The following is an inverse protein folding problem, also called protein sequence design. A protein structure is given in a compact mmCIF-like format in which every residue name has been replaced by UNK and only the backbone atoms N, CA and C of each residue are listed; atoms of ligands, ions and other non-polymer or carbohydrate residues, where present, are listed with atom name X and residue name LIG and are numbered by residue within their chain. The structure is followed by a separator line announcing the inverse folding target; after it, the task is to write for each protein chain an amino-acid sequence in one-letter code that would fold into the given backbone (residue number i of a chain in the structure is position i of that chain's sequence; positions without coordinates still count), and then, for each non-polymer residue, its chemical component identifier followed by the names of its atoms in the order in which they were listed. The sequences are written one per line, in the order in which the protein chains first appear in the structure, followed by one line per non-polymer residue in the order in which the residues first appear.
data_IF_327541921809
#
_entry.id   IF_327541921809
#
_cell.length_a   1.000
_cell.length_b   1.000
_cell.length_c   1.000
_cell.angle_alpha   90.00
_cell.angle_beta   90.00
_cell.angle_gamma   90.00
#
_symmetry.space_group_name_H-M   'P 1'
#
loop_
_entity.id
_entity.type
_entity.pdbx_description
1 polymer ?
#
# COMPACT_ATOMS: atom_id res chain seq x y z
N UNK A 1 -59.55 -20.93 6.20
CA UNK A 1 -59.77 -21.07 7.30
C UNK A 1 -57.96 -21.04 7.83
N UNK A 2 -57.59 -20.51 8.78
CA UNK A 2 -58.03 -19.71 9.60
C UNK A 2 -56.89 -18.57 9.44
N UNK A 3 -56.96 -16.98 9.68
CA UNK A 3 -57.27 -16.22 10.63
C UNK A 3 -56.07 -14.88 10.58
N UNK A 4 -55.86 -14.11 10.25
CA UNK A 4 -55.46 -13.03 10.11
C UNK A 4 -55.84 -12.35 12.05
N UNK A 5 -54.35 -11.41 12.49
CA UNK A 5 -54.86 -10.41 12.30
C UNK A 5 -53.44 -9.19 11.90
N UNK A 6 -53.80 -7.95 11.57
CA UNK A 6 -53.90 -6.70 11.82
C UNK A 6 -52.80 -5.90 11.84
N UNK A 7 -52.46 -4.89 11.65
CA UNK A 7 -52.26 -3.11 12.06
C UNK A 7 -51.17 -2.96 11.08
N UNK A 8 -51.54 -1.74 9.94
CA UNK A 8 -51.43 -0.62 10.03
C UNK A 8 -50.63 0.50 9.58
N UNK A 9 -50.15 1.18 8.58
CA UNK A 9 -50.07 2.10 8.00
C UNK A 9 -49.43 3.75 8.75
N UNK A 10 -47.97 4.23 8.55
CA UNK A 10 -47.97 5.59 8.94
C UNK A 10 -47.04 5.89 7.89
N UNK A 11 -47.57 6.70 7.11
CA UNK A 11 -47.04 7.82 5.99
C UNK A 11 -46.24 8.49 5.82
N UNK A 12 -45.79 8.58 4.30
CA UNK A 12 -44.95 9.73 3.76
C UNK A 12 -45.33 10.77 3.92
N UNK A 13 -44.83 11.93 3.97
CA UNK A 13 -45.33 13.18 3.73
C UNK A 13 -44.65 13.42 2.26
N UNK A 14 -45.53 14.00 1.26
CA UNK A 14 -45.51 14.08 -0.01
C UNK A 14 -45.65 15.70 0.42
N UNK A 15 -45.16 16.59 -0.79
CA UNK A 15 -45.16 18.05 -0.98
C UNK A 15 -46.22 18.01 -2.11
N UNK A 16 -46.93 19.40 -2.24
CA UNK A 16 -48.00 19.34 -2.99
C UNK A 16 -47.29 20.67 -3.25
N UNK A 17 -47.23 21.53 -4.68
CA UNK A 17 -46.96 22.71 -5.32
C UNK A 17 -48.39 23.60 -5.46
N UNK A 18 -48.78 24.95 -5.58
CA UNK A 18 -49.94 26.08 -6.03
C UNK A 18 -48.93 27.19 -5.92
N UNK A 19 -48.75 27.39 -7.70
CA UNK A 19 -49.48 28.40 -8.37
C UNK A 19 -49.48 30.08 -7.85
N UNK A 20 -49.54 30.55 -9.02
CA UNK A 20 -48.82 32.02 -9.16
C UNK A 20 -50.22 32.88 -8.79
N UNK A 21 -49.83 34.30 -8.60
CA UNK A 21 -50.32 34.79 -9.84
C UNK A 21 -49.85 36.88 -9.23
N UNK A 22 -49.78 37.28 -10.32
CA UNK A 22 -49.11 38.56 -10.04
C UNK A 22 -49.92 39.53 -9.62
N UNK A 23 -48.87 40.92 -9.21
CA UNK A 23 -49.16 42.55 -9.74
C UNK A 23 -47.57 43.56 -9.21
N UNK A 24 -47.78 43.83 -10.09
CA UNK A 24 -46.99 45.77 -10.10
C UNK A 24 -47.22 46.31 -8.99
N UNK A 25 -46.26 47.17 -8.64
CA UNK A 25 -46.38 48.57 -8.05
C UNK A 25 -44.86 49.10 -7.15
N UNK A 26 -43.71 49.32 -7.52
CA UNK A 26 -43.00 50.49 -7.46
C UNK A 26 -43.31 51.91 -7.32
N UNK A 27 -42.88 52.99 -6.41
CA UNK A 27 -41.71 53.12 -5.49
C UNK A 27 -42.09 53.82 -4.07
N UNK A 28 -41.27 53.59 -3.07
CA UNK A 28 -40.82 54.45 -2.19
C UNK A 28 -39.80 54.42 -1.81
N UNK A 29 -38.68 55.28 -1.77
CA UNK A 29 -37.84 55.23 -0.46
C UNK A 29 -38.03 55.11 0.66
N UNK A 30 -37.45 54.00 1.79
CA UNK A 30 -37.34 54.13 3.14
C UNK A 30 -36.01 53.96 3.88
N UNK A 31 -35.32 54.57 3.92
CA UNK A 31 -33.93 54.16 4.39
C UNK A 31 -33.69 53.74 5.72
N UNK A 32 -33.16 52.09 5.87
CA UNK A 32 -33.36 51.67 7.28
C UNK A 32 -31.94 50.71 7.47
N UNK A 33 -30.98 50.82 8.19
CA UNK A 33 -29.82 50.42 8.13
C UNK A 33 -29.62 49.72 9.27
N UNK A 34 -29.15 48.12 9.20
CA UNK A 34 -28.45 47.10 9.85
C UNK A 34 -28.20 45.77 9.31
N UNK A 35 -26.96 45.86 8.74
CA UNK A 35 -26.31 44.55 8.36
C UNK A 35 -25.96 43.89 10.02
N UNK A 36 -26.73 43.00 9.91
CA UNK A 36 -26.41 41.72 10.67
C UNK A 36 -25.30 40.72 9.91
N UNK A 37 -24.29 40.68 10.77
CA UNK A 37 -23.18 40.06 10.51
C UNK A 37 -23.18 38.92 11.10
N UNK A 38 -23.10 37.66 10.66
CA UNK A 38 -23.00 36.27 11.46
C UNK A 38 -21.64 36.04 12.26
N UNK A 39 -22.26 35.11 13.88
CA UNK A 39 -20.89 35.19 14.50
C UNK A 39 -19.71 34.59 14.21
N UNK A 40 -18.61 35.67 14.28
CA UNK A 40 -17.04 34.63 13.95
C UNK A 40 -16.65 33.95 14.75
N UNK A 41 -16.65 32.39 14.25
CA UNK A 41 -15.97 31.38 15.11
C UNK A 41 -14.77 32.03 15.40
N UNK A 42 -14.31 32.27 16.50
CA UNK A 42 -12.73 33.05 16.73
C UNK A 42 -11.88 31.34 16.97
N UNK A 43 -11.11 31.27 15.47
CA UNK A 43 -9.75 30.10 16.13
C UNK A 43 -8.86 30.41 17.21
N UNK A 44 -9.33 28.92 17.94
CA UNK A 44 -8.73 29.28 19.38
C UNK A 44 -6.97 28.80 18.83
N UNK A 45 -6.21 29.91 18.69
CA UNK A 45 -4.87 30.06 18.30
C UNK A 45 -4.08 28.58 19.46
N UNK A 46 -3.31 28.12 18.96
CA UNK A 46 -1.99 27.38 19.28
C UNK A 46 -1.50 28.26 20.53
N UNK A 47 -1.75 28.45 21.57
CA UNK A 47 -0.91 29.08 22.39
C UNK A 47 0.52 28.64 22.46
N UNK A 48 1.77 28.64 22.11
CA UNK A 48 2.92 28.60 21.93
C UNK A 48 3.69 28.83 23.34
N UNK A 49 3.87 28.53 23.90
CA UNK A 49 4.39 28.34 25.14
C UNK A 49 5.75 29.31 24.83
N UNK A 50 5.75 30.63 25.50
CA UNK A 50 7.03 31.35 25.28
C UNK A 50 8.08 31.30 26.23
N UNK A 51 7.78 30.61 27.25
CA UNK A 51 8.83 29.59 27.88
C UNK A 51 10.35 29.15 27.47
N UNK A 52 10.68 29.43 26.32
CA UNK A 52 11.85 28.91 25.59
C UNK A 52 12.87 30.18 26.16
N UNK A 53 14.19 29.64 26.58
CA UNK A 53 15.50 30.78 26.77
C UNK A 53 15.47 31.39 25.77
N UNK A 54 16.16 32.28 25.48
CA UNK A 54 16.19 33.08 24.52
C UNK A 54 17.35 32.52 23.47
N UNK A 55 16.89 32.64 22.16
CA UNK A 55 17.32 32.21 20.95
C UNK A 55 18.51 33.03 20.61
N UNK A 56 18.73 34.08 21.43
CA UNK A 56 19.79 35.09 20.94
C UNK A 56 21.26 34.05 20.98
N UNK A 57 21.41 33.36 22.31
CA UNK A 57 22.61 32.81 22.54
C UNK A 57 22.95 31.43 21.28
N UNK A 58 21.82 31.53 20.15
CA UNK A 58 22.18 29.92 19.60
C UNK A 58 23.08 30.27 18.12
N UNK A 59 23.37 31.97 17.57
CA UNK A 59 23.90 32.05 16.44
C UNK A 59 25.36 31.85 15.86
N UNK A 60 26.06 31.09 16.93
CA UNK A 60 27.20 30.82 16.61
C UNK A 60 27.23 29.16 16.91
N UNK A 61 26.48 28.33 16.61
CA UNK A 61 26.83 26.85 16.87
C UNK A 61 26.16 26.60 15.51
N UNK A 62 27.18 26.38 14.71
CA UNK A 62 26.92 25.12 13.77
C UNK A 62 26.77 23.84 13.99
N UNK A 63 25.33 23.00 13.65
CA UNK A 63 25.21 22.00 14.43
C UNK A 63 25.48 21.02 13.36
N UNK A 64 26.73 20.57 14.07
CA UNK A 64 27.34 19.45 14.07
C UNK A 64 26.05 18.52 14.57
N UNK A 65 25.28 18.09 14.15
CA UNK A 65 25.00 16.96 13.61
C UNK A 65 25.30 15.64 13.78
N UNK A 66 25.86 14.98 14.76
CA UNK A 66 26.49 13.74 14.40
C UNK A 66 25.24 12.78 13.22
N UNK A 67 25.65 13.13 11.93
CA UNK A 67 24.41 12.36 10.76
C UNK A 67 25.17 11.07 10.88
N UNK A 68 23.94 10.07 11.75
CA UNK A 68 23.75 8.91 12.02
C UNK A 68 24.02 9.07 10.08
N UNK A 69 24.65 7.94 9.53
CA UNK A 69 24.56 8.04 7.78
C UNK A 69 23.38 6.93 8.04
N UNK A 70 22.74 7.87 7.18
CA UNK A 70 21.03 6.75 6.86
C UNK A 70 21.27 5.62 6.35
N UNK A 71 21.06 4.70 6.99
CA UNK A 71 21.06 2.86 6.54
C UNK A 71 20.62 3.41 5.04
N UNK A 72 21.85 3.02 4.12
CA UNK A 72 22.09 2.70 2.55
C UNK A 72 21.22 1.71 2.33
N UNK A 73 20.37 2.13 1.46
CA UNK A 73 19.68 1.31 0.94
C UNK A 73 20.59 -0.19 -0.02
N UNK A 74 20.27 -1.11 1.16
CA UNK A 74 20.96 -2.53 0.42
C UNK A 74 19.93 -3.21 -0.70
N UNK A 75 18.96 -2.49 -0.65
CA UNK A 75 17.92 -3.35 -1.91
C UNK A 75 18.41 -3.47 -2.85
N UNK A 76 19.34 -2.60 -4.04
CA UNK A 76 19.80 -3.03 -5.30
C UNK A 76 20.95 -3.91 -5.56
N UNK A 77 21.50 -4.53 -3.87
CA UNK A 77 22.10 -5.98 -4.20
C UNK A 77 22.00 -7.08 -3.92
N UNK A 78 20.59 -6.94 -3.12
CA UNK A 78 19.53 -8.17 -2.75
C UNK A 78 19.31 -8.37 -3.76
N UNK A 79 18.14 -7.56 -4.55
CA UNK A 79 17.51 -7.95 -6.11
C UNK A 79 18.68 -8.47 -7.03
N UNK A 80 19.84 -7.98 -7.00
CA UNK A 80 20.80 -8.48 -7.97
C UNK A 80 21.54 -10.18 -7.78
N UNK A 81 21.71 -10.33 -5.89
CA UNK A 81 21.67 -12.10 -6.32
C UNK A 81 20.32 -12.28 -5.87
N UNK A 82 19.31 -11.86 -5.64
CA UNK A 82 17.70 -12.75 -6.11
C UNK A 82 17.69 -13.36 -7.72
N UNK A 83 18.02 -12.41 -8.71
CA UNK A 83 18.13 -12.98 -10.04
C UNK A 83 19.20 -13.70 -10.26
N UNK A 84 21.04 -13.59 -9.81
CA UNK A 84 21.11 -14.90 -9.73
C UNK A 84 20.79 -15.88 -9.30
N UNK A 85 20.95 -16.15 -8.14
CA UNK A 85 20.29 -17.24 -7.63
C UNK A 85 19.05 -17.85 -8.04
N UNK A 86 18.05 -17.03 -8.93
CA UNK A 86 16.33 -17.61 -9.46
C UNK A 86 17.51 -18.25 -11.09
N UNK A 87 18.44 -17.72 -11.45
CA UNK A 87 18.95 -17.98 -12.36
C UNK A 87 19.64 -19.41 -12.38
N UNK A 88 20.44 -19.47 -11.54
CA UNK A 88 21.28 -21.08 -10.81
C UNK A 88 20.02 -21.72 -10.66
N UNK A 89 18.79 -21.30 -10.01
CA UNK A 89 17.60 -22.44 -9.82
C UNK A 89 16.89 -22.75 -11.01
N UNK A 90 16.91 -22.39 -12.21
CA UNK A 90 16.42 -22.71 -13.30
C UNK A 90 17.29 -23.19 -14.22
N UNK A 91 18.17 -23.20 -14.02
CA UNK A 91 19.47 -23.75 -15.32
C UNK A 91 19.44 -25.25 -14.21
N UNK A 92 19.60 -25.40 -12.93
CA UNK A 92 19.55 -26.89 -12.01
C UNK A 92 18.18 -27.17 -12.54
N UNK A 93 16.88 -26.52 -12.30
CA UNK A 93 15.76 -27.56 -12.74
C UNK A 93 15.96 -28.15 -14.34
N UNK A 94 15.89 -27.36 -15.28
CA UNK A 94 16.01 -27.35 -16.50
C UNK A 94 17.54 -28.76 -16.92
N UNK A 95 18.10 -28.55 -16.12
CA UNK A 95 19.13 -30.23 -16.43
C UNK A 95 18.70 -31.46 -15.77
N UNK A 96 18.26 -30.91 -14.10
CA UNK A 96 17.48 -32.42 -13.90
C UNK A 96 16.27 -32.66 -14.89
N UNK A 97 15.61 -31.82 -15.30
CA UNK A 97 14.62 -32.16 -16.40
C UNK A 97 14.99 -32.93 -17.74
N UNK A 98 16.11 -32.44 -18.45
CA UNK A 98 16.75 -32.34 -19.65
C UNK A 98 17.35 -33.91 -19.37
N UNK A 99 17.95 -34.45 -18.44
CA UNK A 99 18.09 -35.40 -17.67
C UNK A 99 17.84 -36.88 -17.88
N UNK A 100 16.37 -36.18 -17.20
CA UNK A 100 15.71 -37.85 -17.08
C UNK A 100 13.95 -37.29 -17.95
N UNK A 101 14.49 -36.66 -19.22
CA UNK A 101 13.01 -36.54 -19.91
C UNK A 101 12.20 -37.58 -20.33
N UNK A 102 12.73 -38.84 -20.30
CA UNK A 102 11.93 -39.97 -20.62
C UNK A 102 10.79 -40.35 -19.73
N UNK A 103 11.27 -39.62 -18.28
CA UNK A 103 10.21 -39.73 -16.87
C UNK A 103 9.88 -38.55 -16.93
N UNK A 104 8.74 -38.15 -18.11
CA UNK A 104 8.38 -37.02 -17.90
C UNK A 104 7.42 -37.36 -19.24
N UNK A 105 6.09 -37.32 -18.55
CA UNK A 105 4.77 -37.57 -19.80
C UNK A 105 4.74 -35.87 -20.70
N UNK A 106 4.74 -35.85 -21.64
CA UNK A 106 3.88 -34.50 -22.42
C UNK A 106 4.61 -34.53 -23.59
N UNK A 107 3.62 -33.42 -25.02
CA UNK A 107 4.27 -33.27 -26.20
C UNK A 107 5.71 -32.58 -25.78
N UNK A 108 6.44 -33.42 -26.88
CA UNK A 108 7.56 -32.92 -27.18
C UNK A 108 7.92 -31.32 -28.08
N UNK A 109 8.47 -30.64 -27.57
CA UNK A 109 8.81 -30.01 -28.81
C UNK A 109 10.76 -29.60 -28.56
N UNK A 110 10.83 -28.72 -27.68
CA UNK A 110 12.30 -28.73 -27.80
C UNK A 110 13.23 -29.26 -26.39
N UNK A 111 14.21 -29.65 -25.62
CA UNK A 111 14.38 -30.37 -24.24
C UNK A 111 14.78 -29.23 -23.46
N UNK A 112 14.94 -28.29 -24.08
CA UNK A 112 15.28 -27.26 -23.50
C UNK A 112 14.20 -25.84 -22.77
N UNK A 113 13.90 -25.76 -23.80
CA UNK A 113 12.30 -24.78 -23.93
C UNK A 113 11.06 -25.47 -22.97
N UNK A 114 11.03 -27.12 -23.09
CA UNK A 114 9.72 -27.99 -22.42
C UNK A 114 10.31 -27.75 -21.12
N UNK A 115 11.64 -28.40 -20.48
CA UNK A 115 12.24 -28.34 -19.42
C UNK A 115 12.18 -26.38 -18.45
N UNK A 116 12.11 -25.95 -19.30
CA UNK A 116 12.28 -24.41 -18.70
C UNK A 116 10.65 -23.64 -18.41
N UNK A 117 9.88 -23.94 -19.49
CA UNK A 117 8.62 -23.95 -19.65
C UNK A 117 8.19 -24.89 -18.43
N UNK A 118 8.30 -25.85 -18.03
CA UNK A 118 7.94 -26.93 -16.94
C UNK A 118 7.98 -25.91 -15.79
N UNK A 119 9.50 -25.59 -15.56
CA UNK A 119 10.15 -25.21 -14.39
C UNK A 119 9.39 -23.56 -14.08
N UNK A 120 8.94 -22.68 -14.81
CA UNK A 120 8.33 -21.45 -15.11
C UNK A 120 6.69 -21.58 -14.49
N UNK A 121 6.17 -22.98 -15.14
CA UNK A 121 4.92 -23.11 -15.00
C UNK A 121 4.36 -23.75 -13.50
N UNK A 122 5.80 -24.55 -13.04
CA UNK A 122 5.35 -25.07 -11.50
C UNK A 122 5.67 -24.41 -10.94
N UNK A 123 6.88 -23.27 -10.51
CA UNK A 123 7.39 -22.23 -9.96
C UNK A 123 6.15 -20.81 -9.66
N UNK A 124 5.69 -20.49 -10.81
CA UNK A 124 4.70 -19.67 -10.93
C UNK A 124 3.46 -20.44 -10.60
N UNK A 125 3.53 -21.43 -9.89
CA UNK A 125 2.09 -22.27 -9.35
C UNK A 125 0.54 -22.00 -10.40
N UNK A 126 1.06 -22.61 -11.37
CA UNK A 126 0.49 -22.48 -12.35
C UNK A 126 -0.04 -23.83 -12.96
N UNK A 127 0.61 -24.98 -12.89
CA UNK A 127 0.40 -26.40 -12.87
C UNK A 127 -0.54 -26.61 -14.30
N UNK A 128 -0.50 -26.64 -15.45
CA UNK A 128 -1.49 -27.13 -16.40
C UNK A 128 -1.50 -28.58 -16.46
N UNK A 129 -0.10 -29.30 -15.92
CA UNK A 129 -0.43 -30.60 -15.90
C UNK A 129 0.05 -31.54 -17.12
N UNK A 130 0.64 -30.29 -18.84
CA UNK A 130 0.30 -30.90 -20.11
C UNK A 130 2.15 -31.45 -19.79
N UNK A 131 3.18 -30.81 -18.43
CA UNK A 131 4.05 -31.82 -18.71
C UNK A 131 4.15 -32.54 -17.05
N UNK A 132 4.17 -33.49 -17.13
CA UNK A 132 4.12 -34.19 -15.59
C UNK A 132 5.08 -35.31 -15.11
N UNK A 133 5.74 -35.41 -13.70
CA UNK A 133 6.47 -36.30 -13.56
C UNK A 133 5.96 -37.43 -13.69
N UNK A 134 6.32 -38.88 -14.01
CA UNK A 134 5.97 -40.32 -14.24
C UNK A 134 6.37 -40.63 -12.95
N UNK A 135 7.53 -40.72 -12.48
CA UNK A 135 7.93 -41.57 -11.35
C UNK A 135 8.06 -41.46 -9.75
N UNK A 136 7.97 -42.26 -9.17
CA UNK A 136 8.09 -41.76 -7.61
C UNK A 136 9.86 -40.69 -7.76
N UNK A 137 10.96 -40.50 -8.35
CA UNK A 137 11.79 -39.91 -8.24
C UNK A 137 11.72 -38.38 -8.54
N UNK A 138 11.06 -38.95 -9.52
CA UNK A 138 10.71 -37.07 -10.25
C UNK A 138 9.60 -36.61 -9.49
N UNK A 139 9.01 -37.35 -9.26
CA UNK A 139 7.71 -37.05 -8.26
C UNK A 139 8.36 -36.07 -6.52
N UNK A 140 9.06 -36.87 -6.34
CA UNK A 140 9.91 -36.28 -5.07
C UNK A 140 10.86 -34.94 -5.46
N UNK A 141 11.53 -35.48 -6.63
CA UNK A 141 12.21 -33.89 -7.15
C UNK A 141 10.86 -32.49 -7.04
N UNK A 142 10.11 -32.82 -7.92
CA UNK A 142 8.94 -31.65 -8.13
C UNK A 142 8.32 -31.81 -7.39
N UNK A 143 8.29 -31.78 -5.90
CA UNK A 143 7.84 -31.35 -4.61
C UNK A 143 8.73 -30.76 -3.91
N UNK A 144 9.92 -30.73 -3.66
CA UNK A 144 11.15 -29.87 -3.38
C UNK A 144 11.62 -28.84 -4.08
N UNK A 145 11.43 -28.94 -5.61
CA UNK A 145 11.39 -27.71 -6.80
C UNK A 145 10.51 -26.68 -6.66
N UNK A 146 9.22 -27.54 -6.16
CA UNK A 146 7.91 -26.44 -5.94
C UNK A 146 8.28 -25.55 -4.34
N UNK A 147 8.42 -26.20 -3.69
CA UNK A 147 8.89 -25.57 -1.44
C UNK A 147 10.26 -24.02 -2.18
N UNK A 148 10.78 -24.79 -2.47
CA UNK A 148 11.87 -23.90 -3.37
C UNK A 148 11.69 -22.72 -3.95
N UNK A 149 10.73 -23.06 -5.28
CA UNK A 149 10.32 -22.00 -5.89
C UNK A 149 9.74 -21.23 -5.23
N UNK A 150 8.61 -21.22 -4.59
CA UNK A 150 7.58 -20.46 -3.67
C UNK A 150 8.67 -19.02 -3.29
N UNK A 151 9.73 -19.45 -2.45
CA UNK A 151 10.97 -18.78 -1.82
C UNK A 151 10.71 -17.52 -2.87
N UNK A 152 11.57 -18.37 -4.21
CA UNK A 152 11.83 -17.26 -5.32
C UNK A 152 11.17 -16.59 -5.71
N UNK A 153 9.60 -17.03 -5.61
CA UNK A 153 8.45 -15.53 -6.01
C UNK A 153 8.26 -14.98 -5.14
N UNK A 154 8.49 -14.90 -3.80
CA UNK A 154 8.68 -13.90 -2.93
C UNK A 154 9.94 -13.23 -2.62
N UNK A 155 10.90 -13.39 -3.13
CA UNK A 155 12.11 -12.65 -2.73
C UNK A 155 12.08 -11.70 -3.96
N UNK A 156 11.30 -12.31 -5.35
CA UNK A 156 10.90 -11.09 -6.38
C UNK A 156 10.52 -9.64 -6.18
N UNK A 157 8.90 -10.54 -5.33
CA UNK A 157 7.81 -9.86 -5.65
C UNK A 157 8.45 -8.53 -4.47
N UNK A 158 9.17 -9.28 -2.99
CA UNK A 158 9.90 -7.70 -1.92
C UNK A 158 10.80 -7.12 -3.03
N UNK A 159 11.57 -7.71 -3.83
CA UNK A 159 12.52 -6.54 -4.90
C UNK A 159 11.59 -5.73 -5.18
N UNK A 160 10.84 -6.42 -6.25
CA UNK A 160 9.98 -5.09 -6.92
C UNK A 160 8.81 -3.94 -5.74
N UNK A 161 8.89 -4.72 -4.47
CA UNK A 161 8.14 -3.63 -3.58
C UNK A 161 8.99 -2.73 -3.31
N UNK A 162 10.22 -2.46 -3.15
CA UNK A 162 11.28 -2.30 -2.68
C UNK A 162 11.29 -1.10 -3.77
N UNK A 163 11.42 -1.57 -5.04
CA UNK A 163 12.29 -0.85 -6.00
C UNK A 163 10.88 0.18 -6.56
N UNK A 164 9.43 -0.19 -6.01
CA UNK A 164 8.46 0.99 -6.06
C UNK A 164 8.21 1.86 -5.03
N UNK A 165 8.80 1.38 -3.49
CA UNK A 165 8.76 2.01 -2.84
C UNK A 165 9.76 3.01 -2.66
N UNK A 166 11.14 2.98 -3.34
CA UNK A 166 12.05 3.92 -3.54
C UNK A 166 11.48 4.55 -4.39
N UNK A 167 11.07 4.04 -5.26
CA UNK A 167 10.90 5.20 -6.85
C UNK A 167 9.72 6.06 -6.41
N UNK A 168 9.06 5.89 -5.25
CA UNK A 168 8.09 6.76 -4.30
C UNK A 168 8.50 7.61 -3.34
N UNK A 169 9.57 6.96 -2.80
CA UNK A 169 10.38 8.37 -2.04
C UNK A 169 11.66 9.28 -2.41
N UNK A 170 11.97 8.78 -4.12
CA UNK A 170 12.48 9.58 -4.79
C UNK A 170 11.82 10.55 -4.97
N UNK A 171 10.66 10.40 -5.48
CA UNK A 171 9.64 11.27 -6.11
C UNK A 171 9.06 12.27 -5.14
N UNK A 172 8.93 12.16 -3.63
CA UNK A 172 8.31 12.64 -2.36
C UNK A 172 9.86 13.49 -2.70
N UNK A 173 11.27 12.97 -1.98
CA UNK A 173 12.03 14.28 -2.21
C UNK A 173 12.60 15.30 -3.16
N UNK A 174 12.20 15.01 -4.19
CA UNK A 174 12.52 15.50 -5.32
C UNK A 174 11.36 16.39 -5.39
N UNK A 175 9.98 16.03 -5.07
CA UNK A 175 8.80 17.32 -4.75
C UNK A 175 9.10 18.25 -3.55
N UNK A 176 9.80 18.25 -2.85
CA UNK A 176 10.06 18.81 -1.31
C UNK A 176 11.41 19.42 -1.92
N UNK A 177 11.91 19.30 -2.89
CA UNK A 177 13.08 19.99 -3.14
C UNK A 177 12.46 21.71 -4.49
N UNK A 178 11.79 21.15 -5.35
CA UNK A 178 10.86 21.86 -6.03
C UNK A 178 9.99 22.75 -5.14
N UNK A 179 9.01 22.30 -4.35
CA UNK A 179 8.72 23.13 -3.42
C UNK A 179 9.27 24.44 -2.64
N UNK A 180 10.50 24.03 -2.69
CA UNK A 180 11.49 25.23 -1.88
C UNK A 180 12.06 26.18 -3.32
N UNK A 181 11.89 25.61 -4.59
CA UNK A 181 12.41 26.58 -6.02
C UNK A 181 11.56 27.38 -6.99
N UNK A 182 9.85 26.99 -6.97
CA UNK A 182 9.49 27.84 -7.75
C UNK A 182 8.12 27.87 -7.09
N UNK A 183 7.80 29.33 -6.85
CA UNK A 183 6.14 30.05 -7.52
C UNK A 183 6.19 29.38 -9.01
N UNK A 184 5.82 28.60 -9.26
CA UNK A 184 4.64 28.75 -10.44
C UNK A 184 5.06 27.68 -11.86
N UNK A 185 4.49 26.32 -11.47
CA UNK A 185 3.78 25.31 -12.61
C UNK A 185 2.55 24.79 -12.25
N UNK A 186 1.84 24.84 -13.36
CA UNK A 186 0.29 25.33 -13.71
C UNK A 186 0.07 24.10 -15.01
N UNK A 187 0.70 22.41 -14.17
CA UNK A 187 0.14 21.19 -14.60
C UNK A 187 -0.01 19.84 -14.03
N UNK A 188 0.93 19.66 -13.16
CA UNK A 188 1.24 18.76 -12.64
C UNK A 188 0.42 18.31 -11.32
N UNK A 189 -0.72 19.42 -11.08
CA UNK A 189 -1.48 19.56 -10.25
C UNK A 189 -3.05 17.96 -10.50
N UNK A 190 -3.25 17.75 -11.44
CA UNK A 190 -4.29 17.04 -11.79
C UNK A 190 -4.39 15.82 -11.76
N UNK A 191 -2.96 15.48 -12.08
CA UNK A 191 -2.73 14.02 -11.93
C UNK A 191 -1.55 13.32 -10.70
N UNK A 192 -1.36 14.48 -10.06
CA UNK A 192 -0.85 14.23 -8.39
C UNK A 192 -1.29 15.27 -7.78
N UNK A 193 -1.86 14.70 -6.53
CA UNK A 193 -2.35 15.80 -5.50
C UNK A 193 -1.24 15.72 -4.25
N UNK A 194 -0.48 16.67 -4.86
CA UNK A 194 0.79 16.90 -4.40
C UNK A 194 0.72 17.28 -3.25
N UNK A 195 -0.01 17.80 -2.63
CA UNK A 195 -0.52 18.34 -0.70
C UNK A 195 -0.39 17.40 0.07
N UNK A 196 -0.40 15.90 -0.30
CA UNK A 196 -0.21 14.40 0.55
C UNK A 196 1.28 14.24 0.61
N UNK A 197 2.03 14.18 -0.87
CA UNK A 197 3.10 13.54 -0.99
C UNK A 197 2.73 11.77 -1.23
N UNK A 198 1.64 11.17 -1.34
CA UNK A 198 0.47 10.33 -0.96
C UNK A 198 -0.02 9.87 -2.87
N UNK A 199 0.28 9.11 -3.20
CA UNK A 199 -0.63 8.52 -4.07
C UNK A 199 -1.79 7.96 -3.93
N UNK A 200 -3.05 8.59 -4.14
CA UNK A 200 -4.49 8.23 -3.34
C UNK A 200 -4.26 6.33 -3.47
N UNK A 201 -4.26 5.65 -2.65
CA UNK A 201 -4.52 4.37 -2.24
C UNK A 201 -4.97 3.39 -3.33
N UNK A 202 -6.24 4.65 -4.13
CA UNK A 202 -6.99 3.83 -5.02
C UNK A 202 -6.35 4.19 -6.40
N UNK A 203 -5.29 5.07 -6.68
CA UNK A 203 -4.97 5.12 -7.92
C UNK A 203 -3.93 4.40 -7.84
N UNK A 204 -2.81 3.85 -6.78
CA UNK A 204 -2.27 2.35 -6.53
C UNK A 204 -3.00 1.29 -7.24
N UNK A 205 -4.08 1.01 -6.65
CA UNK A 205 -4.99 -0.08 -6.89
C UNK A 205 -5.25 -0.32 -8.46
N UNK A 206 -5.98 1.11 -9.01
CA UNK A 206 -6.37 1.22 -10.33
C UNK A 206 -5.51 0.90 -11.35
N UNK A 207 -3.88 1.41 -10.92
CA UNK A 207 -2.77 1.19 -11.77
C UNK A 207 -2.62 -0.04 -12.07
N UNK A 208 -2.18 -1.05 -10.83
CA UNK A 208 -1.95 -2.20 -10.62
C UNK A 208 -3.14 -3.11 -11.31
N UNK A 209 -4.07 -2.74 -10.96
CA UNK A 209 -5.29 -3.89 -12.29
C UNK A 209 -5.20 -3.10 -13.42
N UNK A 210 -4.86 -2.32 -13.83
CA UNK A 210 -4.23 -1.95 -15.00
C UNK A 210 -3.06 -2.58 -15.75
N UNK A 211 -2.32 -3.11 -14.94
CA UNK A 211 -1.24 -3.53 -15.44
C UNK A 211 -1.78 -5.48 -15.75
N UNK A 212 -2.40 -5.82 -14.75
CA UNK A 212 -2.99 -6.99 -14.88
C UNK A 212 -3.98 -7.07 -16.32
N UNK A 213 -4.97 -6.27 -16.76
CA UNK A 213 -5.57 -6.03 -17.54
C UNK A 213 -4.57 -6.32 -18.95
N UNK A 214 -3.39 -5.38 -18.75
CA UNK A 214 -2.90 -5.29 -19.84
C UNK A 214 -1.77 -6.57 -20.23
N UNK A 215 -1.56 -7.20 -19.21
CA UNK A 215 -0.49 -8.51 -19.07
C UNK A 215 -1.78 -9.70 -19.83
N UNK A 216 -2.76 -9.80 -19.67
CA UNK A 216 -4.36 -10.44 -20.12
C UNK A 216 -4.38 -10.16 -21.79
N UNK A 217 -4.28 -8.81 -21.71
CA UNK A 217 -4.46 -8.48 -23.51
C UNK A 217 -3.46 -8.37 -24.51
N UNK A 218 -2.09 -8.46 -23.79
CA UNK A 218 -1.01 -8.91 -24.55
C UNK A 218 -0.65 -10.47 -24.44
N UNK A 219 -1.54 -11.25 -23.40
CA UNK A 219 -1.19 -12.88 -23.46
C UNK A 219 -2.01 -13.49 -24.67
N UNK A 220 -3.42 -12.73 -24.30
CA UNK A 220 -4.51 -13.15 -25.46
C UNK A 220 -3.90 -12.80 -26.84
N UNK A 221 -3.26 -11.94 -27.18
CA UNK A 221 -3.23 -11.36 -28.81
C UNK A 221 -1.77 -12.33 -29.32
N UNK A 222 -0.90 -12.72 -27.90
CA UNK A 222 0.37 -13.30 -28.70
C UNK A 222 -0.22 -15.15 -28.69
N UNK A 223 -1.35 -15.36 -27.99
CA UNK A 223 -1.79 -16.57 -27.96
C UNK A 223 -2.27 -16.77 -29.17
N UNK A 224 -2.97 -15.84 -29.62
CA UNK A 224 -4.13 -15.73 -31.33
C UNK A 224 -2.97 -16.26 -32.12
N UNK A 225 -1.75 -15.40 -31.94
CA UNK A 225 -0.91 -15.85 -33.21
C UNK A 225 -0.16 -16.53 -33.08
N UNK A 226 0.47 -17.21 -31.88
CA UNK A 226 1.78 -17.94 -31.60
C UNK A 226 0.90 -19.47 -31.65
N UNK A 227 -0.16 -19.30 -31.30
CA UNK A 227 -0.64 -20.50 -30.84
C UNK A 227 -2.14 -21.11 -31.81
N UNK A 228 -2.36 -20.08 -32.95
CA UNK A 228 -3.39 -20.06 -33.65
C UNK A 228 -4.64 -20.54 -32.99
N UNK A 229 -5.11 -20.20 -31.41
CA UNK A 229 -6.36 -20.61 -30.96
C UNK A 229 -7.16 -19.59 -30.98
N UNK A 230 -8.17 -19.69 -31.04
CA UNK A 230 -9.63 -18.74 -31.16
C UNK A 230 -9.82 -17.62 -30.04
N UNK A 231 -10.96 -16.65 -30.58
CA UNK A 231 -10.26 -15.22 -30.07
C UNK A 231 -10.58 -15.66 -28.30
N UNK A 232 -11.79 -16.18 -28.08
CA UNK A 232 -12.28 -17.18 -27.19
C UNK A 232 -11.42 -17.54 -26.43
N UNK A 233 -10.61 -18.70 -26.54
CA UNK A 233 -10.16 -19.35 -26.17
C UNK A 233 -8.36 -19.04 -25.67
N UNK A 234 -8.23 -18.09 -26.70
CA UNK A 234 -7.08 -17.01 -26.63
C UNK A 234 -7.22 -16.51 -25.01
N UNK A 235 -8.29 -15.44 -25.01
CA UNK A 235 -8.36 -15.05 -23.51
C UNK A 235 -8.88 -15.79 -22.43
N UNK A 236 -9.39 -16.70 -22.71
CA UNK A 236 -9.72 -18.01 -21.37
C UNK A 236 -8.21 -18.25 -21.10
N UNK A 237 -7.35 -18.97 -22.17
CA UNK A 237 -5.89 -19.40 -21.33
C UNK A 237 -5.46 -18.07 -20.65
N UNK A 238 -5.18 -17.33 -21.49
CA UNK A 238 -4.53 -15.83 -20.95
C UNK A 238 -5.07 -15.69 -19.28
N UNK A 239 -6.34 -15.69 -19.44
CA UNK A 239 -6.85 -15.21 -17.83
C UNK A 239 -6.45 -16.41 -16.51
N UNK A 240 -6.65 -17.78 -17.43
CA UNK A 240 -6.50 -18.82 -16.84
C UNK A 240 -4.95 -18.93 -16.15
N UNK A 241 -4.29 -18.75 -16.93
CA UNK A 241 -2.62 -18.27 -16.94
C UNK A 241 -2.28 -17.08 -15.78
N UNK A 242 -2.90 -16.03 -15.85
CA UNK A 242 -2.68 -14.80 -15.13
C UNK A 242 -3.06 -14.99 -13.79
N UNK A 243 -3.84 -15.38 -13.85
CA UNK A 243 -4.63 -15.70 -12.50
C UNK A 243 -4.13 -17.26 -11.81
N UNK A 244 -2.69 -17.52 -11.95
CA UNK A 244 -2.83 -18.72 -11.19
C UNK A 244 -3.36 -20.29 -11.36
N UNK A 245 -4.56 -19.88 -12.26
CA UNK A 245 -5.73 -20.82 -11.69
C UNK A 245 -5.20 -22.45 -12.43
N UNK A 246 -5.21 -22.35 -13.71
CA UNK A 246 -4.52 -23.14 -14.65
C UNK A 246 -4.98 -24.54 -14.81
N UNK A 247 -6.32 -24.81 -15.18
CA UNK A 247 -7.34 -26.65 -15.27
C UNK A 247 -6.61 -26.78 -15.87
N UNK A 248 -5.72 -27.02 -16.72
CA UNK A 248 -4.78 -27.44 -17.85
C UNK A 248 -5.84 -28.58 -18.84
N UNK A 249 -6.65 -27.79 -19.16
CA UNK A 249 -7.58 -28.47 -20.40
C UNK A 249 -7.09 -27.55 -21.93
N UNK A 250 -6.42 -26.30 -21.85
CA UNK A 250 -5.46 -25.96 -22.66
C UNK A 250 -4.45 -25.83 -21.95
N UNK A 251 -3.14 -25.44 -23.15
CA UNK A 251 -1.74 -25.44 -22.27
C UNK A 251 -1.01 -24.53 -24.18
N UNK A 252 0.18 -24.24 -24.22
CA UNK A 252 1.23 -23.67 -24.70
C UNK A 252 1.66 -24.62 -25.83
N UNK A 253 1.21 -25.46 -26.64
CA UNK A 253 2.09 -26.75 -28.06
C UNK A 253 3.08 -26.25 -28.38
N UNK A 254 3.21 -25.15 -29.13
CA UNK A 254 4.05 -24.39 -29.88
C UNK A 254 5.10 -24.15 -29.60
N UNK A 255 6.61 -24.63 -29.76
CA UNK A 255 7.86 -24.09 -29.56
C UNK A 255 8.13 -22.28 -29.25
N UNK A 256 7.32 -21.60 -29.84
CA UNK A 256 7.43 -20.11 -29.73
C UNK A 256 6.51 -19.77 -28.82
N UNK A 257 5.41 -20.58 -28.61
CA UNK A 257 4.79 -20.13 -27.47
C UNK A 257 5.22 -20.41 -26.22
N UNK A 258 5.65 -21.52 -25.86
CA UNK A 258 6.56 -21.89 -25.10
C UNK A 258 7.51 -21.03 -24.69
N UNK A 259 8.43 -20.74 -25.39
CA UNK A 259 9.38 -19.62 -25.44
C UNK A 259 8.78 -17.96 -24.68
N UNK A 260 7.56 -17.50 -25.34
CA UNK A 260 6.91 -16.25 -25.23
C UNK A 260 6.50 -16.58 -23.24
N UNK A 261 5.99 -18.01 -23.17
CA UNK A 261 5.58 -18.19 -21.79
C UNK A 261 5.96 -18.19 -20.60
N UNK A 262 7.51 -18.54 -21.20
CA UNK A 262 8.63 -18.36 -20.16
C UNK A 262 8.87 -17.21 -19.00
N UNK A 263 8.70 -16.52 -20.56
CA UNK A 263 9.01 -14.63 -19.83
C UNK A 263 7.66 -13.98 -19.38
N UNK A 264 6.68 -14.30 -19.97
CA UNK A 264 5.27 -13.90 -20.00
C UNK A 264 4.37 -14.12 -19.05
N UNK A 265 4.80 -15.62 -18.62
CA UNK A 265 4.47 -16.41 -17.18
C UNK A 265 4.65 -15.45 -15.77
N UNK A 266 6.25 -15.51 -15.87
CA UNK A 266 7.06 -15.22 -14.72
C UNK A 266 6.35 -13.48 -14.52
N UNK A 267 6.31 -12.71 -15.40
CA UNK A 267 5.97 -11.30 -15.41
C UNK A 267 4.49 -10.84 -14.90
N UNK A 268 3.51 -11.67 -15.40
CA UNK A 268 2.25 -12.06 -15.43
C UNK A 268 1.81 -12.15 -14.00
N UNK A 269 2.54 -13.00 -13.28
CA UNK A 269 2.24 -13.55 -12.10
C UNK A 269 2.64 -12.55 -10.96
N UNK A 270 4.20 -12.02 -11.59
CA UNK A 270 4.09 -11.16 -10.38
C UNK A 270 3.35 -10.22 -10.43
N UNK A 271 3.04 -9.21 -11.55
CA UNK A 271 1.93 -8.70 -11.55
C UNK A 271 0.40 -8.63 -11.13
N UNK A 272 -0.07 -10.05 -10.94
CA UNK A 272 -1.01 -10.35 -10.30
C UNK A 272 -1.13 -10.47 -8.89
N UNK A 273 -0.05 -11.07 -8.33
CA UNK A 273 0.33 -11.23 -6.66
C UNK A 273 0.49 -10.07 -6.22
N UNK A 274 0.89 -8.54 -6.81
CA UNK A 274 1.25 -7.20 -6.50
C UNK A 274 -0.26 -6.45 -6.65
N UNK A 275 -1.49 -7.15 -7.97
CA UNK A 275 -2.11 -6.09 -7.44
C UNK A 275 -3.11 -6.78 -6.31
N UNK A 276 -3.26 -7.96 -5.35
CA UNK A 276 -3.68 -8.41 -4.71
C UNK A 276 -3.28 -7.88 -3.60
N UNK A 277 -2.00 -7.65 -3.70
CA UNK A 277 -1.08 -7.24 -1.83
C UNK A 277 -1.68 -5.27 -1.94
N UNK A 278 -2.18 -4.88 -3.50
CA UNK A 278 -2.55 -3.84 -2.84
C UNK A 278 -3.43 -3.64 -2.69
N UNK A 279 -5.06 -4.23 -3.53
CA UNK A 279 -6.01 -4.48 -3.20
C UNK A 279 -6.36 -5.10 -1.35
N UNK A 280 -5.28 -5.81 -0.86
CA UNK A 280 -5.27 -5.87 0.85
C UNK A 280 -4.54 -4.67 1.07
N UNK A 281 -4.15 -3.83 1.18
CA UNK A 281 -3.70 -2.86 1.53
C UNK A 281 -4.14 -1.57 1.53
N UNK A 282 -5.43 -1.89 0.65
CA UNK A 282 -6.23 -0.37 0.24
C UNK A 282 -7.80 -1.12 1.41
N UNK A 283 -8.12 -2.17 1.70
CA UNK A 283 -8.98 -2.85 2.52
C UNK A 283 -8.38 -2.32 4.09
N UNK A 284 -6.97 -2.93 4.62
CA UNK A 284 -6.42 -2.31 5.76
C UNK A 284 -6.53 -1.18 6.23
N UNK A 285 -6.23 -0.17 5.06
CA UNK A 285 -5.74 1.20 4.90
C UNK A 285 -7.27 1.50 5.62
N UNK A 286 -8.77 1.76 4.58
CA UNK A 286 -9.91 1.80 4.82
C UNK A 286 -10.65 1.54 6.28
N UNK A 287 -9.69 0.27 7.02
CA UNK A 287 -10.08 -0.29 7.95
C UNK A 287 -9.54 0.40 9.04
N UNK A 288 -7.96 1.05 9.54
CA UNK A 288 -7.46 1.73 9.78
C UNK A 288 -7.75 3.30 10.13
N UNK A 289 -8.61 4.17 8.84
CA UNK A 289 -9.41 5.43 8.69
C UNK A 289 -10.53 5.29 9.53
N UNK A 290 -11.20 3.55 9.22
CA UNK A 290 -12.87 4.36 10.55
C UNK A 290 -12.52 3.79 11.98
N UNK A 291 -11.24 3.29 11.97
CA UNK A 291 -10.95 2.79 13.70
C UNK A 291 -10.75 4.44 14.14
N UNK A 292 -9.31 4.80 13.48
CA UNK A 292 -9.40 6.21 13.50
C UNK A 292 -10.52 7.77 13.82
N UNK A 293 -10.78 7.49 12.82
CA UNK A 293 -12.66 8.19 13.13
C UNK A 293 -13.17 7.78 13.97
N UNK A 294 -13.67 6.66 14.42
CA UNK A 294 -14.44 6.40 15.65
C UNK A 294 -13.71 6.67 16.80
N UNK A 295 -11.98 6.46 17.29
CA UNK A 295 -11.16 6.84 18.38
C UNK A 295 -11.64 8.60 18.40
N UNK A 296 -11.96 9.01 17.56
CA UNK A 296 -11.15 10.89 17.17
C UNK A 296 -12.91 11.00 17.69
N UNK A 297 -13.97 10.37 17.47
CA UNK A 297 -15.03 11.02 17.85
C UNK A 297 -15.83 10.41 18.90
N UNK A 298 -15.03 9.42 19.60
CA UNK A 298 -15.63 9.02 20.77
C UNK A 298 -15.50 9.76 21.99
N UNK A 299 -16.13 9.51 23.15
CA UNK A 299 -16.33 10.36 24.10
C UNK A 299 -15.19 9.51 25.19
N UNK A 300 -14.82 10.42 25.80
CA UNK A 300 -13.62 9.75 26.88
C UNK A 300 -14.64 9.06 28.43
N UNK A 301 -14.22 8.36 28.40
CA UNK A 301 -14.51 7.56 30.04
C UNK A 301 -13.60 8.43 31.11
N UNK A 302 -14.52 7.77 32.18
CA UNK A 302 -13.29 8.02 33.64
C UNK A 302 -12.50 7.08 33.26
N UNK A 303 -12.35 5.64 33.06
CA UNK A 303 -11.55 4.83 32.99
C UNK A 303 -10.29 5.50 31.83
N UNK A 304 -10.97 5.75 30.88
CA UNK A 304 -10.27 6.50 29.96
C UNK A 304 -9.09 7.62 30.42
N UNK A 305 -9.70 8.05 30.77
CA UNK A 305 -9.15 8.93 32.09
C UNK A 305 -7.90 9.03 32.60
N UNK A 306 -8.45 7.87 33.68
CA UNK A 306 -7.03 7.16 34.15
C UNK A 306 -5.91 6.64 33.40
N UNK A 307 -6.25 5.85 32.35
CA UNK A 307 -5.70 5.22 31.77
C UNK A 307 -4.56 6.50 30.25
N UNK A 308 -4.82 7.32 30.48
CA UNK A 308 -4.41 8.45 29.66
C UNK A 308 -3.44 9.56 30.71
N UNK A 309 -3.83 9.57 31.76
CA UNK A 309 -2.91 10.30 33.17
C UNK A 309 -1.58 9.23 33.05
N UNK A 310 -0.42 9.82 32.29
CA UNK A 310 0.67 9.33 32.99
C UNK A 310 1.39 9.68 34.08
N UNK A 311 0.80 10.71 34.66
CA UNK A 311 2.03 11.46 35.75
C UNK A 311 1.31 11.56 36.99
N UNK A 312 -0.19 10.86 37.17
CA UNK A 312 -0.44 10.50 37.93
C UNK A 312 -1.18 12.14 39.06
N UNK A 313 -1.12 13.15 38.20
CA UNK A 313 -1.25 14.42 38.76
C UNK A 313 -2.96 14.48 38.81
N UNK A 314 -3.82 14.06 38.36
CA UNK A 314 -5.25 13.60 38.37
C UNK A 314 -5.93 14.64 37.04
N UNK A 315 -4.74 14.79 36.45
CA UNK A 315 -5.88 15.88 35.14
C UNK A 315 -4.95 15.13 33.68
N UNK A 316 -5.55 15.58 32.81
CA UNK A 316 -5.13 14.96 31.19
C UNK A 316 -4.28 16.70 30.81
N UNK A 317 -3.19 16.51 30.16
CA UNK A 317 -2.55 17.09 29.72
C UNK A 317 -2.87 17.49 28.35
N UNK A 318 -3.06 18.16 27.46
CA UNK A 318 -3.24 18.49 25.35
C UNK A 318 -2.70 17.05 25.60
N UNK A 319 -1.20 17.27 25.71
CA UNK A 319 -0.01 16.23 25.58
C UNK A 319 -0.45 14.82 25.79
N UNK A 320 -0.73 14.27 26.65
CA UNK A 320 -1.51 13.04 27.22
C UNK A 320 -2.62 12.84 26.91
N UNK A 321 -3.60 13.76 26.30
CA UNK A 321 -4.62 13.27 25.83
C UNK A 321 -4.27 13.09 24.09
N UNK A 322 -3.17 13.86 23.82
CA UNK A 322 -3.07 13.34 21.99
C UNK A 322 -2.20 12.01 22.04
N UNK A 323 -1.26 11.57 23.18
CA UNK A 323 -0.77 10.89 23.24
C UNK A 323 -1.62 9.19 23.59
N UNK A 324 -2.45 9.54 24.40
CA UNK A 324 -3.68 8.19 24.62
C UNK A 324 -4.06 8.28 23.55
N UNK A 325 -4.78 9.13 22.58
CA UNK A 325 -5.93 9.19 21.49
C UNK A 325 -4.87 8.74 20.13
N UNK A 326 -3.74 8.73 20.06
CA UNK A 326 -2.58 8.12 18.98
C UNK A 326 -2.43 6.90 19.57
N UNK A 327 -2.26 6.46 20.99
CA UNK A 327 -2.22 4.62 21.47
C UNK A 327 -3.70 4.30 20.82
N UNK A 328 -4.67 4.61 21.26
CA UNK A 328 -6.13 3.95 20.90
C UNK A 328 -6.10 3.81 19.48
N UNK A 329 -5.61 4.78 18.44
CA UNK A 329 -5.56 4.77 17.08
C UNK A 329 -4.77 3.07 16.75
N UNK A 330 -3.99 3.26 17.60
CA UNK A 330 -2.66 2.43 17.15
C UNK A 330 -1.57 2.56 16.47
N UNK A 331 -1.50 3.99 16.22
CA UNK A 331 -0.45 4.80 15.79
C UNK A 331 0.82 4.75 16.94
N UNK A 332 1.07 4.22 17.81
CA UNK A 332 1.72 4.07 18.84
C UNK A 332 1.62 3.05 19.70
N UNK A 333 2.96 1.91 19.95
CA UNK A 333 2.99 1.09 20.91
C UNK A 333 3.25 1.85 22.04
N UNK A 334 2.99 0.78 23.64
CA UNK A 334 3.45 1.53 24.95
C UNK A 334 5.08 1.41 24.84
N UNK A 335 5.51 0.12 24.23
CA UNK A 335 6.95 -0.10 24.15
C UNK A 335 7.43 1.13 23.84
N UNK A 336 6.86 2.27 22.33
CA UNK A 336 7.17 3.51 21.84
C UNK A 336 7.49 4.45 23.01
N UNK A 337 6.62 4.23 23.62
CA UNK A 337 6.49 5.41 24.46
C UNK A 337 7.35 5.48 25.48
N UNK A 338 7.36 3.76 26.09
CA UNK A 338 8.29 3.71 27.64
C UNK A 338 9.51 4.06 26.96
N UNK A 339 10.19 3.94 25.24
CA UNK A 339 11.59 4.08 25.35
C UNK A 339 12.10 5.19 24.88
N UNK A 340 10.91 6.32 24.80
CA UNK A 340 10.99 7.63 24.35
C UNK A 340 11.20 8.24 25.55
N UNK A 341 9.92 7.69 26.47
CA UNK A 341 10.63 8.61 27.90
C UNK A 341 11.59 7.91 28.45
N UNK A 342 12.37 6.95 28.82
CA UNK A 342 13.46 6.29 29.10
C UNK A 342 14.92 7.24 28.18
N UNK A 343 14.90 7.73 27.27
CA UNK A 343 15.67 8.73 26.51
C UNK A 343 14.96 10.02 27.26
N UNK A 344 13.96 10.59 27.41
CA UNK A 344 13.88 12.17 27.75
C UNK A 344 14.35 11.52 29.44
N UNK A 345 14.40 10.45 30.13
CA UNK A 345 14.94 10.53 31.12
C UNK A 345 15.89 10.59 31.67
N UNK A 346 17.02 10.20 30.78
CA UNK A 346 18.13 10.05 30.58
C UNK A 346 18.79 11.87 30.21
N UNK A 347 18.12 12.11 29.99
CA UNK A 347 18.54 13.65 29.73
C UNK A 347 17.76 15.14 31.07
N UNK A 348 17.02 14.21 31.46
CA UNK A 348 16.21 14.90 32.63
C UNK A 348 16.37 14.78 33.80
N UNK A 349 18.02 14.37 34.11
CA UNK A 349 18.72 14.62 35.11
C UNK A 349 17.74 15.04 36.40
N UNK A 350 17.44 16.07 36.81
CA UNK A 350 16.90 16.70 38.15
C UNK A 350 15.46 16.60 37.86
N UNK A 351 14.92 15.11 37.34
CA UNK A 351 13.44 14.75 37.79
C UNK A 351 12.13 15.88 37.24
N UNK A 352 12.64 17.37 36.31
CA UNK A 352 12.02 18.37 36.13
C UNK A 352 10.98 18.01 35.59
N UNK A 353 10.63 17.10 34.48
CA UNK A 353 9.47 17.07 33.65
C UNK A 353 10.05 17.59 32.22
N UNK A 354 10.96 18.74 32.20
CA UNK A 354 11.55 19.77 31.10
C UNK A 354 13.26 19.34 30.79
N UNK A 355 12.94 19.47 29.82
CA UNK A 355 14.60 19.67 29.58
C UNK A 355 15.30 21.18 29.03
N UNK A 356 15.57 21.34 29.75
CA UNK A 356 16.71 22.84 29.70
C UNK A 356 18.19 22.76 28.81
N UNK A 357 18.29 23.86 28.76
CA UNK A 357 19.54 23.85 27.60
C UNK A 357 20.75 23.83 28.24
N UNK A 358 20.93 23.95 29.32
CA UNK A 358 22.00 23.84 30.29
C UNK A 358 22.37 22.13 30.23
N UNK A 359 21.14 20.97 30.49
CA UNK A 359 20.87 19.86 30.53
C UNK A 359 21.18 19.27 29.46
N UNK A 360 21.29 20.12 27.84
CA UNK A 360 21.35 19.75 26.34
C UNK A 360 23.05 20.01 26.37
N UNK A 361 23.94 20.51 27.03
CA UNK A 361 25.12 21.57 26.71
C UNK A 361 25.84 20.29 27.94
N UNK A 362 25.54 19.77 28.84
CA UNK A 362 26.28 19.54 29.87
C UNK A 362 26.28 17.82 29.38
N UNK A 363 25.59 16.94 28.47
CA UNK A 363 25.87 15.80 27.90
C UNK A 363 26.42 15.96 26.80
N UNK A 364 27.05 17.22 26.23
CA UNK A 364 28.55 17.13 25.24
C UNK A 364 29.49 17.52 25.55
N UNK A 365 29.91 17.89 26.73
CA UNK A 365 31.09 18.01 26.96
C UNK A 365 31.90 17.02 28.06
#
# INVERSE_FOLDING_TARGET
MENEPFLSLQSKPQLRPTVEDDHHGTPSEIQDNSQIQPPSMKHGSLHRCKTAPAMAVMRDRKPKTPQLPKPKSESSTIIRQAFFLLSLYLLLGVAIYSFNRDEFSGIETHPVVDALYFCIVTMCTIGYGDITPLTPATKIFACVFVLIGFGFIDILLSGVVSYVLELQENMILTGIHIKKSQQGFSARNYIVDVDKGRMRIRLKVGLALGVVVLCVGIGTLMLYFLENLDWIDSVYLSVMSVTTVGYGDRAFKTLPGRLFAGVWLLISTLAVARAFLYLAEARVDKRHRRIAKWVLHRDITIQDLLAADINNDGFISKSEYVIYKLKEMGKIGEKDILQICDQFSKLDTNNSGKLTLPQLLENRL
#
